data_IF_335804518173
#
_entry.id   IF_335804518173
#
_cell.length_a   1.000
_cell.length_b   1.000
_cell.length_c   1.000
_cell.angle_alpha   90.00
_cell.angle_beta   90.00
_cell.angle_gamma   90.00
#
_symmetry.space_group_name_H-M   'P 1'
#
loop_
_entity.id
_entity.type
_entity.pdbx_description
1 polymer ?
#
# COMPACT_ATOMS: atom_id res chain seq x y z
N UNK A 1 -8.06 -9.68 -15.51
CA UNK A 1 -9.25 -9.46 -16.11
C UNK A 1 -9.46 -8.07 -15.59
N UNK A 2 -9.70 -7.76 -14.31
CA UNK A 2 -10.07 -6.86 -13.59
C UNK A 2 -9.23 -4.97 -14.08
N UNK A 3 -8.12 -4.63 -13.88
CA UNK A 3 -7.02 -4.11 -14.40
C UNK A 3 -7.61 -3.65 -15.78
N UNK A 4 -7.52 -4.89 -16.76
CA UNK A 4 -8.32 -4.65 -17.98
C UNK A 4 -9.58 -4.17 -18.06
N UNK A 5 -10.69 -4.47 -17.61
CA UNK A 5 -11.81 -3.77 -17.47
C UNK A 5 -11.52 -2.13 -16.95
N UNK A 6 -10.95 -1.94 -16.01
CA UNK A 6 -10.92 -0.46 -15.41
C UNK A 6 -10.08 0.31 -16.56
N UNK A 7 -9.22 -0.28 -16.93
CA UNK A 7 -8.46 0.37 -18.35
C UNK A 7 -9.23 0.67 -19.68
N UNK A 8 -10.31 -0.69 -20.04
CA UNK A 8 -11.22 -0.22 -21.16
C UNK A 8 -11.82 1.23 -20.77
N UNK A 9 -12.40 1.59 -19.94
CA UNK A 9 -13.33 2.82 -19.29
C UNK A 9 -12.10 4.31 -19.63
N UNK A 10 -11.21 4.05 -19.72
CA UNK A 10 -10.16 5.56 -19.67
C UNK A 10 -10.17 6.08 -20.65
N UNK A 11 -10.81 6.09 -22.06
CA UNK A 11 -11.11 6.85 -22.86
C UNK A 11 -11.93 8.02 -22.74
N UNK A 12 -12.73 8.35 -21.77
CA UNK A 12 -13.39 9.43 -21.43
C UNK A 12 -12.03 10.93 -20.98
N UNK A 13 -11.70 11.08 -21.41
CA UNK A 13 -10.90 12.74 -20.84
C UNK A 13 -11.96 13.57 -20.87
N UNK A 14 -12.68 13.87 -19.77
CA UNK A 14 -13.75 15.10 -18.98
C UNK A 14 -13.42 14.97 -17.60
N UNK A 15 -12.67 15.07 -16.88
CA UNK A 15 -12.71 15.18 -15.79
C UNK A 15 -11.56 16.65 -15.13
N UNK A 16 -11.35 17.51 -16.44
CA UNK A 16 -10.11 18.35 -16.13
C UNK A 16 -10.85 19.81 -15.49
N UNK A 17 -11.76 20.03 -14.99
CA UNK A 17 -12.57 21.45 -14.58
C UNK A 17 -12.58 21.48 -13.08
N UNK A 18 -12.07 20.38 -11.97
CA UNK A 18 -12.15 20.56 -10.63
C UNK A 18 -10.60 20.79 -10.60
N UNK A 19 -10.54 21.92 -10.29
CA UNK A 19 -8.68 22.73 -10.06
C UNK A 19 -8.56 22.47 -8.87
N UNK A 20 -7.20 21.40 -9.00
CA UNK A 20 -6.40 21.30 -7.59
C UNK A 20 -6.55 22.74 -6.37
N UNK A 21 -6.65 23.51 -6.74
CA UNK A 21 -6.89 24.47 -5.85
C UNK A 21 -8.38 24.03 -5.04
N UNK A 22 -9.19 23.39 -5.72
CA UNK A 22 -10.51 23.42 -5.03
C UNK A 22 -10.81 22.70 -3.88
N UNK A 23 -9.56 21.02 -4.12
CA UNK A 23 -9.10 20.00 -3.42
C UNK A 23 -7.88 20.36 -2.44
N UNK A 24 -6.61 21.02 -2.27
CA UNK A 24 -5.64 21.51 -2.25
C UNK A 24 -5.93 22.35 -1.17
N UNK A 25 -7.07 22.92 -0.89
CA UNK A 25 -7.63 23.67 -0.10
C UNK A 25 -7.51 22.89 1.25
N UNK A 26 -7.72 21.50 1.54
CA UNK A 26 -8.02 21.30 2.58
C UNK A 26 -7.36 20.78 3.84
N UNK A 27 -7.40 22.07 4.57
CA UNK A 27 -6.25 22.67 5.49
C UNK A 27 -6.76 21.87 6.98
N UNK A 28 -7.73 20.76 7.45
CA UNK A 28 -7.99 20.47 8.29
C UNK A 28 -9.21 18.94 8.01
N UNK A 29 -9.34 18.48 8.87
CA UNK A 29 -10.85 17.30 9.42
C UNK A 29 -11.79 18.07 8.77
N UNK A 30 -11.90 19.25 9.53
CA UNK A 30 -12.83 20.45 9.24
C UNK A 30 -13.44 20.35 7.93
N UNK A 31 -12.39 20.31 7.23
CA UNK A 31 -12.59 20.53 5.91
C UNK A 31 -13.14 19.56 4.72
N UNK A 32 -12.84 17.95 5.14
CA UNK A 32 -13.72 17.22 4.75
C UNK A 32 -15.26 16.78 5.45
N UNK A 33 -15.20 17.24 6.61
CA UNK A 33 -16.50 17.29 7.23
C UNK A 33 -17.30 18.72 6.10
N UNK A 34 -16.62 19.34 6.03
CA UNK A 34 -17.47 20.49 5.14
C UNK A 34 -17.71 19.98 3.74
N UNK A 35 -16.80 19.07 3.02
CA UNK A 35 -16.86 18.75 1.76
C UNK A 35 -18.07 17.86 2.14
N UNK A 36 -18.47 16.67 2.67
CA UNK A 36 -19.26 15.29 2.90
C UNK A 36 -20.30 16.10 3.19
N UNK A 37 -20.09 17.50 3.97
CA UNK A 37 -21.84 18.59 4.11
C UNK A 37 -21.90 19.23 2.97
N UNK A 38 -21.03 19.93 2.29
CA UNK A 38 -21.35 20.69 1.11
C UNK A 38 -21.23 20.50 -0.15
N UNK A 39 -20.48 19.22 -0.72
CA UNK A 39 -20.13 18.97 -1.92
C UNK A 39 -21.21 17.84 -2.13
N UNK A 40 -21.37 17.07 -1.28
CA UNK A 40 -23.23 16.35 -2.09
C UNK A 40 -24.29 16.96 -2.64
N UNK A 41 -24.48 18.27 -2.32
CA UNK A 41 -25.16 19.23 -2.74
C UNK A 41 -25.14 19.08 -3.81
N UNK A 42 -23.81 19.75 -4.56
CA UNK A 42 -23.40 20.30 -5.76
C UNK A 42 -23.97 19.45 -7.15
N UNK A 43 -24.32 19.82 -8.18
CA UNK A 43 -24.86 19.25 -9.20
C UNK A 43 -24.00 18.65 -9.86
N UNK A 44 -22.98 19.18 -10.11
CA UNK A 44 -21.00 18.68 -10.56
C UNK A 44 -20.90 17.26 -9.44
N UNK A 45 -21.30 17.62 -8.37
CA UNK A 45 -20.58 16.08 -7.15
C UNK A 45 -21.75 15.16 -7.43
N UNK A 46 -22.47 15.40 -7.95
CA UNK A 46 -23.94 14.34 -8.29
C UNK A 46 -23.40 13.52 -10.05
N UNK A 47 -23.32 14.53 -10.23
CA UNK A 47 -22.81 13.89 -11.82
C UNK A 47 -21.39 12.85 -11.79
N UNK A 48 -20.76 13.58 -11.16
CA UNK A 48 -19.29 12.42 -10.56
C UNK A 48 -19.41 11.57 -10.11
N UNK A 49 -20.34 11.66 -8.94
CA UNK A 49 -21.10 10.02 -8.29
C UNK A 49 -21.40 9.38 -9.02
N UNK A 50 -22.79 9.79 -10.09
CA UNK A 50 -23.29 8.51 -10.84
C UNK A 50 -22.62 8.19 -11.89
N UNK A 51 -21.10 8.81 -12.20
CA UNK A 51 -20.02 8.48 -13.44
C UNK A 51 -19.02 7.32 -12.31
N UNK A 52 -19.29 7.55 -10.82
CA UNK A 52 -18.17 6.60 -10.59
C UNK A 52 -19.29 5.17 -9.77
N UNK A 53 -19.90 5.29 -9.74
CA UNK A 53 -21.42 4.15 -10.05
C UNK A 53 -21.57 3.26 -11.09
N UNK A 54 -21.66 3.95 -12.00
CA UNK A 54 -21.87 3.71 -13.71
C UNK A 54 -20.27 2.33 -13.69
N UNK A 55 -19.16 3.22 -13.50
CA UNK A 55 -17.86 2.75 -13.99
C UNK A 55 -17.43 1.20 -12.56
N UNK A 56 -18.51 1.20 -11.52
CA UNK A 56 -18.31 0.10 -10.54
C UNK A 56 -19.12 -0.64 -10.46
N UNK A 57 -20.38 -0.51 -11.32
CA UNK A 57 -21.85 -0.79 -11.45
C UNK A 57 -21.43 -2.77 -11.77
N UNK A 58 -20.71 -3.08 -12.70
CA UNK A 58 -20.39 -4.64 -12.43
C UNK A 58 -19.95 -5.43 -11.78
N UNK A 59 -19.07 -4.35 -10.36
CA UNK A 59 -18.28 -5.23 -9.52
C UNK A 59 -19.37 -5.04 -8.18
N UNK A 60 -19.78 -3.82 -7.78
CA UNK A 60 -20.80 -3.80 -6.64
C UNK A 60 -22.02 -3.95 -6.85
N UNK A 61 -23.01 -4.54 -8.31
CA UNK A 61 -24.06 -5.05 -8.10
C UNK A 61 -24.19 -6.56 -7.90
N UNK A 62 -22.98 -7.20 -7.63
CA UNK A 62 -22.52 -8.81 -8.04
C UNK A 62 -21.86 -8.75 -6.43
N UNK A 63 -21.49 -8.31 -5.70
CA UNK A 63 -20.23 -8.43 -4.42
C UNK A 63 -20.70 -7.54 -3.36
N UNK A 64 -21.23 -6.37 -3.32
CA UNK A 64 -20.84 -5.89 -1.74
C UNK A 64 -22.07 -4.41 -2.38
N UNK A 65 -23.14 -4.19 -1.82
CA UNK A 65 -23.84 -2.98 -1.61
C UNK A 65 -23.73 -1.79 -1.39
N UNK A 66 -22.91 -0.96 -2.12
CA UNK A 66 -22.46 -0.03 -1.51
C UNK A 66 -23.92 1.22 -0.84
N UNK A 67 -24.16 1.86 0.02
CA UNK A 67 -24.64 3.15 0.30
C UNK A 67 -24.35 4.41 -0.27
N UNK A 68 -25.02 5.51 -0.37
CA UNK A 68 -25.16 6.39 -0.51
C UNK A 68 -23.77 7.13 -0.24
N UNK A 69 -23.67 7.34 1.34
CA UNK A 69 -22.25 7.42 2.33
C UNK A 69 -21.18 6.99 1.25
N UNK A 70 -21.13 5.33 0.87
CA UNK A 70 -20.28 5.11 0.68
C UNK A 70 -19.26 5.41 -0.69
N UNK A 71 -21.02 5.57 -1.62
CA UNK A 71 -20.79 5.97 -3.63
C UNK A 71 -19.96 7.56 -3.47
N UNK A 72 -20.02 8.18 -1.92
CA UNK A 72 -20.16 9.26 -1.62
C UNK A 72 -18.21 9.84 -1.88
N UNK A 73 -17.72 8.62 -0.68
CA UNK A 73 -16.18 8.42 -0.03
C UNK A 73 -15.28 7.98 -1.49
N UNK A 74 -16.04 7.20 -2.07
CA UNK A 74 -15.50 6.58 -3.52
C UNK A 74 -15.21 7.83 -4.58
N UNK A 75 -16.32 8.59 -4.62
CA UNK A 75 -15.94 9.27 -5.55
C UNK A 75 -15.27 10.59 -5.21
N UNK A 76 -15.32 10.55 -3.89
CA UNK A 76 -14.02 11.43 -3.35
C UNK A 76 -12.39 11.08 -3.76
N UNK A 77 -12.42 9.38 -3.46
CA UNK A 77 -10.81 8.92 -3.84
C UNK A 77 -10.89 9.46 -5.52
N UNK A 78 -11.68 9.19 -5.78
CA UNK A 78 -11.58 9.00 -7.53
C UNK A 78 -11.09 10.38 -8.30
N UNK A 79 -12.03 11.18 -7.41
CA UNK A 79 -11.60 13.09 -7.58
C UNK A 79 -9.97 13.60 -7.37
N UNK A 80 -10.11 12.56 -6.23
CA UNK A 80 -8.52 13.29 -5.44
C UNK A 80 -7.57 12.76 -6.11
N UNK A 81 -7.62 11.55 -6.05
CA UNK A 81 -6.68 10.78 -6.95
C UNK A 81 -6.71 9.41 -7.32
N UNK A 82 -7.06 8.80 -8.64
CA UNK A 82 -7.31 8.12 -9.54
C UNK A 82 -6.89 6.65 -9.49
N UNK A 83 -5.71 6.75 -8.77
CA UNK A 83 -4.38 5.65 -8.73
C UNK A 83 -4.97 4.99 -7.32
N UNK A 84 -4.96 6.01 -6.14
CA UNK A 84 -5.20 5.38 -5.01
C UNK A 84 -6.89 5.09 -4.86
N UNK A 85 -7.80 5.40 -5.81
CA UNK A 85 -9.23 4.80 -6.01
C UNK A 85 -8.93 3.34 -6.54
N UNK A 86 -8.29 3.14 -8.10
CA UNK A 86 -8.43 2.01 -8.35
C UNK A 86 -7.79 1.07 -7.95
N UNK A 87 -6.48 1.33 -6.95
CA UNK A 87 -5.80 0.28 -5.81
C UNK A 87 -7.21 0.34 -5.06
N UNK A 88 -7.51 1.14 -4.06
CA UNK A 88 -8.73 0.89 -3.24
C UNK A 88 -9.77 -0.51 -3.52
N UNK A 89 -10.03 -0.10 -4.71
CA UNK A 89 -11.52 -1.13 -5.81
C UNK A 89 -10.54 -2.59 -6.06
N UNK A 90 -9.26 -2.18 -6.31
CA UNK A 90 -8.28 -3.57 -6.53
C UNK A 90 -8.16 -4.19 -5.68
N UNK A 91 -7.98 -3.57 -4.18
CA UNK A 91 -7.59 -4.57 -3.00
C UNK A 91 -8.79 -4.81 -2.66
N UNK A 92 -10.11 -4.40 -2.88
CA UNK A 92 -11.61 -4.53 -2.25
C UNK A 92 -11.88 -6.12 -3.33
N UNK A 93 -11.64 -6.02 -4.35
CA UNK A 93 -12.15 -6.94 -5.77
C UNK A 93 -11.00 -8.63 -4.89
N UNK A 94 -9.79 -8.03 -5.10
CA UNK A 94 -8.97 -8.96 -4.53
C UNK A 94 -9.22 -10.10 -3.20
N UNK A 95 -9.55 -8.98 -2.01
CA UNK A 95 -10.09 -9.61 -0.51
C UNK A 95 -11.83 -10.56 -0.85
N UNK A 96 -12.15 -9.95 -2.02
CA UNK A 96 -14.01 -10.73 -2.07
C UNK A 96 -13.85 -11.59 -2.99
N UNK A 97 -13.18 -11.91 -3.93
CA UNK A 97 -12.35 -13.04 -4.55
C UNK A 97 -12.00 -14.30 -3.73
N UNK A 98 -11.34 -13.74 -2.78
CA UNK A 98 -10.19 -14.73 -1.65
C UNK A 98 -11.78 -15.31 -0.74
N UNK A 99 -12.72 -14.13 -0.26
CA UNK A 99 -13.74 -15.01 0.69
C UNK A 99 -14.60 -15.76 0.30
N UNK A 100 -14.94 -14.99 -1.00
CA UNK A 100 -16.47 -15.89 -1.76
C UNK A 100 -16.29 -17.01 -2.66
N UNK A 101 -14.91 -16.89 -3.55
CA UNK A 101 -14.65 -18.12 -4.56
C UNK A 101 -13.35 -19.47 -4.15
N UNK A 102 -13.52 -19.21 -2.60
CA UNK A 102 -13.19 -20.15 -2.34
C UNK A 102 -11.37 -20.12 -2.11
N UNK A 103 -10.98 -19.76 -1.32
CA UNK A 103 -9.59 -20.45 -0.38
C UNK A 103 -9.35 -21.92 0.00
N UNK A 104 -8.88 -22.89 -0.12
CA UNK A 104 -8.84 -23.85 0.78
C UNK A 104 -8.89 -23.51 2.47
N UNK A 105 -9.88 -23.79 2.87
CA UNK A 105 -10.38 -22.79 4.24
C UNK A 105 -10.55 -21.57 4.62
N UNK A 106 -11.35 -20.99 3.19
CA UNK A 106 -11.92 -19.84 3.03
C UNK A 106 -13.34 -19.84 3.84
N UNK A 107 -13.79 -21.08 4.58
CA UNK A 107 -15.16 -20.86 4.65
C UNK A 107 -14.68 -20.41 6.31
N UNK A 108 -13.68 -21.07 7.04
CA UNK A 108 -13.11 -20.66 8.14
C UNK A 108 -12.87 -19.01 8.62
N UNK A 109 -11.77 -18.49 7.23
CA UNK A 109 -11.42 -17.15 7.37
C UNK A 109 -12.66 -16.53 7.29
N UNK A 110 -13.77 -16.43 6.34
CA UNK A 110 -14.63 -15.72 6.10
C UNK A 110 -15.54 -15.50 7.38
N UNK A 111 -15.58 -17.14 8.35
CA UNK A 111 -16.58 -17.09 9.69
C UNK A 111 -15.88 -16.09 10.67
N UNK A 112 -14.33 -16.35 10.42
CA UNK A 112 -13.65 -15.27 11.45
C UNK A 112 -13.85 -13.94 10.99
N UNK A 113 -13.75 -13.50 9.60
CA UNK A 113 -14.20 -12.25 9.35
C UNK A 113 -15.51 -11.71 10.19
N UNK A 114 -16.35 -12.71 9.87
CA UNK A 114 -17.98 -12.21 10.75
C UNK A 114 -18.25 -12.00 11.89
N UNK A 115 -17.19 -12.88 12.43
CA UNK A 115 -17.53 -12.85 14.43
C UNK A 115 -16.26 -11.82 14.30
N UNK A 116 -15.32 -10.95 13.65
CA UNK A 116 -14.53 -9.97 14.29
C UNK A 116 -15.30 -8.86 13.74
N UNK A 117 -15.54 -8.05 12.54
CA UNK A 117 -15.91 -7.43 12.13
C UNK A 117 -17.21 -7.10 12.63
N UNK A 118 -17.83 -8.16 12.61
CA UNK A 118 -19.15 -8.75 13.09
C UNK A 118 -20.11 -8.13 12.00
N UNK A 119 -19.53 -8.13 10.36
CA UNK A 119 -20.29 -8.45 9.54
C UNK A 119 -19.16 -8.30 7.89
N UNK A 120 -19.85 -9.13 7.23
CA UNK A 120 -19.01 -8.69 5.95
C UNK A 120 -18.53 -7.57 5.05
N UNK A 121 -19.69 -6.95 5.29
CA UNK A 121 -20.52 -5.57 4.82
C UNK A 121 -19.32 -4.37 5.57
N UNK A 122 -18.57 -4.82 7.15
CA UNK A 122 -18.29 -3.64 7.73
C UNK A 122 -16.96 -4.26 7.28
N UNK A 123 -16.46 -5.26 7.04
CA UNK A 123 -14.95 -5.88 6.44
C UNK A 123 -14.77 -4.93 4.78
N UNK A 124 -15.84 -5.20 3.94
CA UNK A 124 -15.33 -5.05 3.16
C UNK A 124 -15.68 -3.41 2.66
N UNK A 125 -16.56 -2.60 2.91
CA UNK A 125 -16.26 -1.07 3.62
C UNK A 125 -14.55 -0.62 4.36
N UNK A 126 -14.54 -1.45 5.23
CA UNK A 126 -13.30 -1.21 5.48
C UNK A 126 -12.31 -1.79 4.89
N UNK A 127 -12.25 -2.32 3.64
CA UNK A 127 -11.11 -2.95 2.65
C UNK A 127 -10.98 -1.90 1.50
N UNK A 128 -12.45 -1.64 0.82
CA UNK A 128 -12.22 -0.75 -0.04
C UNK A 128 -12.10 1.04 0.70
N UNK A 129 -11.81 1.06 1.76
CA UNK A 129 -11.72 2.66 2.49
C UNK A 129 -10.37 2.51 3.32
N UNK A 130 -9.68 1.90 3.43
CA UNK A 130 -8.78 1.62 3.89
C UNK A 130 -7.19 2.14 3.93
N UNK A 131 -7.57 3.07 2.09
CA UNK A 131 -6.86 4.22 1.69
C UNK A 131 -7.44 5.78 2.28
N UNK A 132 -8.81 6.22 2.46
CA UNK A 132 -9.69 7.35 2.22
C UNK A 132 -8.69 7.90 3.06
N UNK A 133 -7.59 8.03 3.66
CA UNK A 133 -6.76 8.56 4.55
C UNK A 133 -5.68 9.53 3.80
N UNK A 134 -5.42 9.07 2.55
CA UNK A 134 -4.33 9.41 1.63
C UNK A 134 -4.78 10.80 0.62
N UNK A 135 -6.33 11.05 1.04
CA UNK A 135 -6.60 12.57 0.60
C UNK A 135 -5.97 13.74 1.10
N UNK A 136 -5.11 13.41 2.52
CA UNK A 136 -5.08 14.25 3.43
C UNK A 136 -3.26 15.04 3.47
N UNK A 137 -2.85 13.40 1.98
CA UNK A 137 -1.22 13.77 2.16
C UNK A 137 -1.55 14.58 0.61
N UNK A 138 -0.45 15.65 0.16
CA UNK A 138 -0.44 16.34 -0.72
C UNK A 138 -0.28 15.54 -1.94
N UNK A 139 -0.86 15.64 -3.13
CA UNK A 139 -0.62 14.94 -4.90
C UNK A 139 0.93 14.72 -5.05
N UNK A 140 1.56 15.99 -4.90
CA UNK A 140 3.16 16.09 -5.33
C UNK A 140 4.16 14.89 -4.07
N UNK A 141 3.74 14.44 -3.04
CA UNK A 141 3.93 13.61 -2.52
C UNK A 141 3.33 12.25 -2.67
N UNK A 142 2.51 11.70 -2.69
CA UNK A 142 1.51 10.53 -2.97
C UNK A 142 1.68 10.39 -4.82
N UNK A 143 1.93 11.06 -5.21
CA UNK A 143 2.21 11.10 -6.64
C UNK A 143 4.32 11.06 -6.61
N UNK A 144 4.86 10.91 -5.77
CA UNK A 144 6.27 10.99 -5.91
C UNK A 144 6.61 9.75 -7.16
N UNK A 145 7.52 10.48 -7.73
CA UNK A 145 8.00 9.30 -8.96
C UNK A 145 9.44 8.93 -8.29
N UNK A 146 10.16 9.64 -7.09
CA UNK A 146 11.81 8.89 -7.09
C UNK A 146 11.14 7.50 -6.82
N UNK A 147 12.59 6.78 -7.43
CA UNK A 147 12.96 5.48 -7.50
C UNK A 147 13.81 5.33 -5.91
N UNK A 148 13.76 4.23 -5.63
CA UNK A 148 14.61 3.53 -4.51
C UNK A 148 16.12 4.46 -4.80
N UNK A 149 16.83 3.69 -6.32
CA UNK A 149 17.91 4.16 -6.57
C UNK A 149 18.09 6.03 -6.68
N UNK A 150 17.10 6.57 -6.93
CA UNK A 150 16.92 8.66 -6.83
C UNK A 150 17.20 8.45 -5.19
N UNK A 151 16.49 8.00 -4.36
CA UNK A 151 16.51 8.04 -2.82
C UNK A 151 17.67 8.02 -2.19
N UNK A 152 18.62 6.58 -2.68
CA UNK A 152 20.00 6.70 -2.36
C UNK A 152 20.95 7.53 -2.83
N UNK A 153 20.17 8.40 -4.13
CA UNK A 153 21.59 9.25 -4.95
C UNK A 153 21.09 10.56 -4.13
N UNK A 154 19.82 10.42 -3.67
CA UNK A 154 19.76 11.76 -2.77
C UNK A 154 20.38 11.55 -1.73
N UNK A 155 20.06 10.80 -0.59
CA UNK A 155 21.11 10.46 0.57
C UNK A 155 22.43 10.50 0.15
N UNK A 156 23.10 9.83 -0.71
CA UNK A 156 24.71 9.99 -0.71
C UNK A 156 25.53 11.30 -0.97
N UNK A 157 24.94 12.42 -1.67
CA UNK A 157 24.68 13.51 -2.12
C UNK A 157 24.39 14.76 -0.79
N UNK A 158 23.78 14.00 -0.01
CA UNK A 158 23.30 15.29 1.26
C UNK A 158 25.02 14.61 2.18
N UNK A 159 25.02 13.02 2.07
CA UNK A 159 26.50 12.70 3.28
C UNK A 159 27.47 13.24 2.51
N UNK A 160 27.91 13.24 1.66
CA UNK A 160 29.14 13.81 0.71
C UNK A 160 28.97 15.48 0.36
N UNK A 161 28.00 16.34 0.86
CA UNK A 161 28.07 17.70 1.07
C UNK A 161 28.36 18.25 2.75
N UNK A 162 28.16 17.17 3.60
CA UNK A 162 28.40 17.10 4.54
C UNK A 162 29.58 16.56 4.89
N UNK A 163 30.46 15.75 3.98
CA UNK A 163 31.99 15.72 4.68
C UNK A 163 31.86 14.21 5.21
N UNK A 164 30.67 13.39 4.72
CA UNK A 164 30.91 11.98 5.27
C UNK A 164 30.20 11.41 6.53
N UNK A 165 29.42 12.92 6.63
CA UNK A 165 28.69 12.89 7.96
C UNK A 165 27.24 12.30 7.81
N UNK A 166 26.24 11.99 8.49
CA UNK A 166 25.23 11.69 8.14
C UNK A 166 24.66 12.41 9.26
N UNK A 167 23.53 13.03 8.76
CA UNK A 167 22.80 14.27 9.79
C UNK A 167 21.96 13.73 11.15
N UNK A 168 21.46 14.31 11.71
CA UNK A 168 21.12 13.75 12.92
C UNK A 168 19.48 12.96 12.61
N UNK A 169 19.39 13.86 11.78
CA UNK A 169 17.92 12.93 11.59
C UNK A 169 17.77 11.68 11.26
N UNK A 170 18.65 11.57 9.96
CA UNK A 170 19.23 10.60 9.57
C UNK A 170 19.20 9.49 10.63
N UNK A 171 20.26 9.75 11.67
CA UNK A 171 20.73 9.13 12.37
C UNK A 171 19.91 8.65 13.43
N UNK A 172 18.48 9.14 13.61
CA UNK A 172 17.48 9.00 14.38
C UNK A 172 16.63 7.65 13.46
N UNK A 173 16.69 7.67 12.42
CA UNK A 173 15.61 6.76 11.29
C UNK A 173 16.93 5.49 11.11
N UNK A 174 18.26 5.35 11.85
CA UNK A 174 19.00 4.04 11.41
C UNK A 174 18.97 3.84 12.62
N UNK A 175 18.41 4.50 13.70
CA UNK A 175 18.22 3.61 15.25
C UNK A 175 16.71 3.49 15.38
N UNK A 176 15.68 3.59 14.65
CA UNK A 176 14.68 3.12 14.49
C UNK A 176 14.40 1.75 13.82
N UNK A 177 15.43 1.85 12.89
CA UNK A 177 15.42 0.49 11.96
C UNK A 177 16.61 -0.42 13.03
N UNK A 178 16.93 -0.05 14.27
CA UNK A 178 18.22 -1.13 14.42
C UNK A 178 19.20 -1.12 13.48
N UNK A 179 19.30 -0.24 12.42
CA UNK A 179 20.55 -0.34 11.63
C UNK A 179 21.77 0.81 11.76
N UNK A 180 21.75 1.70 12.91
CA UNK A 180 22.86 2.59 13.14
C UNK A 180 24.38 2.29 13.10
N UNK A 181 24.59 0.71 13.45
CA UNK A 181 25.80 0.13 13.42
C UNK A 181 26.40 0.24 12.14
N UNK A 182 25.60 0.24 10.80
CA UNK A 182 26.17 0.69 9.31
C UNK A 182 25.90 2.80 8.93
N UNK A 183 26.08 3.31 10.14
CA UNK A 183 25.91 4.55 9.68
C UNK A 183 27.68 4.99 9.41
N UNK A 184 28.62 4.47 9.78
CA UNK A 184 29.85 4.44 9.20
C UNK A 184 29.88 4.12 7.39
N UNK A 185 29.64 2.52 7.46
CA UNK A 185 29.61 2.10 6.04
C UNK A 185 28.92 2.93 4.93
N UNK A 186 27.39 3.75 5.19
CA UNK A 186 26.74 4.19 4.54
C UNK A 186 27.32 5.67 4.32
N UNK A 187 27.90 6.17 5.36
CA UNK A 187 28.63 7.34 5.54
C UNK A 187 30.17 7.71 4.35
N UNK A 188 30.73 6.16 4.36
CA UNK A 188 31.86 6.60 3.29
C UNK A 188 31.49 5.61 2.00
N UNK A 189 30.30 5.17 1.87
CA UNK A 189 30.02 4.20 0.92
C UNK A 189 30.23 5.51 -0.37
N UNK A 190 31.26 4.69 -1.39
CA UNK A 190 31.49 5.84 -2.72
C UNK A 190 30.90 5.80 -3.63
N UNK A 191 29.55 4.65 -3.78
CA UNK A 191 28.51 5.42 -4.79
C UNK A 191 27.00 4.97 -4.08
N UNK A 192 25.86 5.09 -5.35
CA UNK A 192 24.77 5.07 -4.48
C UNK A 192 24.11 3.41 -4.48
N UNK A 193 25.12 3.05 -5.62
CA UNK A 193 24.43 1.53 -5.24
C UNK A 193 25.14 0.65 -4.29
N UNK A 194 26.49 1.14 -3.69
CA UNK A 194 26.75 0.53 -2.24
C UNK A 194 25.61 0.45 -1.53
N UNK A 195 25.12 2.25 -1.52
CA UNK A 195 24.27 2.28 -0.27
C UNK A 195 22.59 1.45 -0.11
N UNK A 196 22.42 1.18 -1.50
CA UNK A 196 21.32 -0.05 -2.11
C UNK A 196 22.00 -1.32 -1.57
N UNK A 197 23.10 -2.00 -1.58
CA UNK A 197 23.23 -2.85 -1.45
C UNK A 197 23.47 -3.15 0.41
N UNK A 198 24.00 -2.47 0.78
CA UNK A 198 24.01 -2.36 2.51
C UNK A 198 22.53 -2.24 3.06
N UNK A 199 21.54 -1.31 2.37
CA UNK A 199 19.85 -1.22 2.94
C UNK A 199 19.50 -2.38 2.99
N UNK A 200 19.36 -3.42 0.92
CA UNK A 200 19.25 -4.07 0.90
C UNK A 200 19.31 -5.68 1.85
N UNK A 201 20.32 -5.53 2.16
CA UNK A 201 20.72 -6.64 3.35
C UNK A 201 20.14 -6.39 4.59
N UNK A 202 19.78 -5.52 5.15
CA UNK A 202 18.58 -5.51 6.34
C UNK A 202 17.13 -4.93 5.52
N UNK A 203 16.34 -5.55 4.16
CA UNK A 203 15.53 -5.05 3.59
C UNK A 203 14.79 -3.48 4.00
N UNK A 204 15.63 -2.62 3.91
CA UNK A 204 14.99 -1.05 4.51
C UNK A 204 15.45 -0.58 2.97
N UNK A 205 14.53 0.41 2.97
CA UNK A 205 14.76 1.25 1.43
C UNK A 205 14.99 2.47 1.83
N UNK A 206 15.74 3.29 0.98
CA UNK A 206 16.46 4.69 1.16
C UNK A 206 15.44 5.25 1.27
N UNK A 207 14.47 5.46 0.91
CA UNK A 207 13.28 6.03 1.11
C UNK A 207 12.29 6.28 2.32
N UNK A 208 12.78 5.75 3.58
CA UNK A 208 12.67 5.06 4.93
C UNK A 208 13.44 6.15 5.51
N UNK A 209 15.04 6.14 5.14
CA UNK A 209 16.00 6.77 6.26
C UNK A 209 16.09 8.31 5.92
N UNK A 210 15.91 8.69 4.09
CA UNK A 210 16.43 9.84 3.51
C UNK A 210 15.10 11.00 4.17
N UNK A 211 15.27 11.92 4.56
CA UNK A 211 14.63 13.27 4.95
C UNK A 211 13.91 13.67 3.29
N UNK A 212 12.69 14.55 3.51
CA UNK A 212 11.85 14.54 2.26
C UNK A 212 12.61 15.96 1.52
N UNK A 213 13.48 16.69 2.18
CA UNK A 213 14.01 18.07 1.98
C UNK A 213 15.29 17.75 0.99
N UNK A 214 15.47 16.14 0.73
CA UNK A 214 16.42 15.62 -0.37
C UNK A 214 15.45 15.54 -1.10
N UNK A 215 14.50 14.82 -1.30
CA UNK A 215 13.85 14.19 -2.77
C UNK A 215 12.65 15.72 -3.32
N UNK A 216 12.50 16.60 -2.89
CA UNK A 216 11.78 17.61 -3.50
C UNK A 216 12.12 18.69 -3.17
N UNK A 217 11.58 19.82 -4.24
CA UNK A 217 11.98 21.24 -4.15
C UNK A 217 11.72 22.01 -3.24
N UNK A 218 12.32 23.29 -3.07
CA UNK A 218 12.41 24.28 -2.03
C UNK A 218 10.71 24.97 -1.95
N UNK A 219 10.30 24.83 -3.07
CA UNK A 219 8.89 25.41 -3.18
C UNK A 219 7.83 24.07 -2.71
N UNK A 220 8.00 22.94 -3.15
CA UNK A 220 7.01 22.27 -2.62
C UNK A 220 7.60 21.98 -0.89
N UNK A 221 8.64 22.05 -0.23
CA UNK A 221 8.75 21.77 0.96
C UNK A 221 8.13 23.22 1.82
N UNK A 222 8.10 24.37 1.19
CA UNK A 222 7.35 25.35 1.77
C UNK A 222 5.90 25.28 1.72
N UNK A 223 4.88 24.85 0.48
CA UNK A 223 3.98 24.10 0.83
C UNK A 223 3.60 23.38 1.82
N UNK A 224 4.55 22.13 2.06
CA UNK A 224 4.00 21.03 2.88
C UNK A 224 4.22 21.75 4.58
N UNK A 225 5.15 22.51 4.53
CA UNK A 225 5.73 23.35 6.08
C UNK A 225 4.33 24.06 6.29
N UNK A 226 3.94 25.12 5.90
CA UNK A 226 2.94 25.98 5.50
C UNK A 226 1.45 25.81 5.48
N UNK A 227 1.20 24.53 4.58
CA UNK A 227 0.04 24.00 4.60
C UNK A 227 -0.62 22.95 4.97
N UNK A 228 0.14 22.22 5.82
CA UNK A 228 0.16 20.56 6.09
C UNK A 228 0.55 20.54 7.57
N UNK A 229 2.03 21.57 8.23
CA UNK A 229 2.43 21.59 9.19
C UNK A 229 3.48 20.48 9.50
N UNK A 230 3.77 19.87 7.78
CA UNK A 230 4.60 18.58 8.05
C UNK A 230 6.65 19.39 8.37
N UNK A 231 7.24 18.62 8.89
CA UNK A 231 8.75 19.10 8.98
C UNK A 231 9.71 18.75 7.46
N UNK A 232 10.70 19.33 7.71
CA UNK A 232 11.66 18.82 6.33
C UNK A 232 12.05 17.51 6.61
N UNK A 233 12.78 17.10 8.05
CA UNK A 233 13.42 16.07 8.47
C UNK A 233 12.68 14.70 8.62
N UNK A 234 11.66 15.14 8.18
CA UNK A 234 10.45 13.73 8.10
C UNK A 234 10.99 13.22 6.94
N UNK A 235 11.09 11.63 6.95
CA UNK A 235 10.97 10.51 5.18
C UNK A 235 9.48 10.67 5.07
N UNK A 236 9.94 9.99 3.49
CA UNK A 236 8.67 10.02 2.75
C UNK A 236 7.95 9.57 3.11
N UNK A 237 8.16 8.25 3.77
CA UNK A 237 7.62 6.88 4.46
C UNK A 237 6.90 7.33 5.79
N UNK A 238 7.98 7.98 6.51
CA UNK A 238 6.59 8.66 7.55
C UNK A 238 5.31 9.13 7.10
N UNK A 239 5.57 10.26 6.08
CA UNK A 239 4.47 11.40 5.74
C UNK A 239 2.91 10.19 5.23
N UNK A 240 3.87 9.26 4.66
CA UNK A 240 2.40 8.46 3.84
C UNK A 240 2.25 7.70 4.76
N UNK A 241 2.60 6.81 5.70
CA UNK A 241 1.81 6.32 7.25
C UNK A 241 1.49 7.34 8.09
N UNK A 242 0.91 8.79 7.85
CA UNK A 242 0.17 9.12 8.26
C UNK A 242 -1.37 9.06 7.83
N UNK A 243 -1.65 8.30 6.32
CA UNK A 243 -2.93 7.92 5.97
C UNK A 243 -3.65 6.76 6.76
N UNK A 244 -2.92 6.24 7.37
CA UNK A 244 -3.97 5.31 8.08
C UNK A 244 -4.59 5.63 9.14
N UNK A 245 -3.77 6.68 10.47
CA UNK A 245 -4.50 7.02 11.05
C UNK A 245 -5.49 8.54 10.28
N UNK A 246 -5.59 8.81 9.61
CA UNK A 246 -6.36 9.81 8.94
C UNK A 246 -7.50 9.11 8.24
N UNK A 247 -7.49 8.14 7.91
CA UNK A 247 -8.50 6.92 7.43
C UNK A 247 -9.17 6.92 8.65
N UNK A 248 -8.59 6.18 9.69
CA UNK A 248 -9.24 5.73 11.12
C UNK A 248 -10.12 7.43 11.15
N UNK A 249 -9.59 8.57 11.33
CA UNK A 249 -10.47 9.44 11.84
C UNK A 249 -11.40 10.16 10.58
N UNK A 250 -11.25 9.86 9.38
CA UNK A 250 -12.63 10.24 8.78
C UNK A 250 -13.33 9.07 8.90
N UNK A 251 -13.61 7.97 8.54
CA UNK A 251 -14.40 7.07 9.22
C UNK A 251 -14.98 6.80 10.38
N UNK A 252 -14.34 7.40 11.26
CA UNK A 252 -15.17 6.98 12.70
C UNK A 252 -16.04 8.10 12.61
N UNK A 253 -15.62 9.45 12.21
CA UNK A 253 -16.28 10.79 11.98
C UNK A 253 -17.76 10.45 11.32
N UNK A 254 -17.45 9.77 10.38
CA UNK A 254 -18.57 9.55 9.62
C UNK A 254 -19.51 8.53 9.76
N UNK A 255 -19.38 7.64 10.94
CA UNK A 255 -20.57 6.80 11.81
C UNK A 255 -19.66 5.80 11.67
N UNK A 256 -18.51 5.14 11.01
CA UNK A 256 -18.21 3.96 10.45
C UNK A 256 -17.29 3.52 11.37
N UNK A 257 -17.42 3.26 12.74
CA UNK A 257 -16.62 3.07 13.75
C UNK A 257 -15.91 1.73 13.70
N UNK A 258 -16.38 0.61 13.27
CA UNK A 258 -15.93 -0.34 13.16
C UNK A 258 -14.91 -0.77 11.80
N UNK A 259 -15.12 -0.17 10.47
CA UNK A 259 -14.88 0.10 9.68
C UNK A 259 -13.36 0.94 9.86
N UNK A 260 -13.21 2.23 10.67
CA UNK A 260 -12.33 3.13 10.26
C UNK A 260 -11.40 2.09 12.11
N UNK A 261 -11.53 1.47 12.49
CA UNK A 261 -10.83 0.62 13.85
C UNK A 261 -9.63 -0.27 12.32
N UNK A 262 -10.61 -1.17 11.53
CA UNK A 262 -9.96 -2.05 10.83
C UNK A 262 -9.42 -1.35 9.92
N UNK A 263 -9.33 -0.54 9.18
CA UNK A 263 -8.99 0.88 8.21
C UNK A 263 -7.52 1.68 8.57
N UNK A 264 -8.02 1.84 9.97
CA UNK A 264 -6.67 2.44 10.51
C UNK A 264 -5.56 1.59 11.12
N UNK A 265 -5.54 0.19 10.81
CA UNK A 265 -4.62 -0.64 11.18
C UNK A 265 -4.30 -1.65 10.28
N UNK A 266 -4.49 -1.18 8.63
CA UNK A 266 -3.65 -1.84 7.75
C UNK A 266 -3.00 -1.99 7.49
N UNK A 267 -1.57 -1.21 8.00
CA UNK A 267 -0.46 -0.78 7.74
C UNK A 267 0.67 -1.42 9.08
N UNK A 268 0.16 -1.51 9.75
CA UNK A 268 0.93 -1.74 11.33
C UNK A 268 0.84 -3.24 11.68
N UNK A 269 1.63 -3.93 11.35
CA UNK A 269 1.67 -5.14 11.64
C UNK A 269 2.67 -5.46 12.28
N UNK A 270 2.07 -6.94 12.65
CA UNK A 270 2.78 -7.48 13.80
C UNK A 270 3.87 -7.54 14.53
N UNK A 271 5.23 -7.72 13.57
CA UNK A 271 6.63 -6.99 13.68
C UNK A 271 7.30 -6.26 13.49
N UNK A 272 7.09 -4.79 12.96
CA UNK A 272 7.16 -3.85 12.66
C UNK A 272 8.41 -2.61 13.78
N UNK A 273 7.90 -3.56 15.28
CA UNK A 273 8.39 -2.47 16.07
C UNK A 273 8.84 -3.61 16.97
N UNK A 274 9.06 -4.96 16.92
CA UNK A 274 9.20 -6.27 17.48
C UNK A 274 8.94 -6.60 18.55
N UNK A 275 7.98 -6.79 18.29
CA UNK A 275 6.35 -7.73 18.84
C UNK A 275 5.43 -6.77 19.99
N UNK A 276 5.46 -5.87 19.70
CA UNK A 276 4.47 -4.71 20.18
C UNK A 276 3.97 -4.33 19.66
N UNK A 277 2.35 -4.24 19.04
CA UNK A 277 1.73 -3.19 18.60
C UNK A 277 1.76 -1.84 19.01
N UNK A 278 1.74 -0.93 18.21
CA UNK A 278 1.97 0.11 18.65
C UNK A 278 0.16 0.34 19.53
N UNK A 279 0.57 0.31 20.96
CA UNK A 279 -0.03 0.41 22.30
C UNK A 279 -0.74 1.46 22.12
N UNK A 280 -0.91 2.50 20.79
CA UNK A 280 -1.45 3.79 20.88
C UNK A 280 -2.99 4.10 21.15
N UNK A 281 -3.34 2.96 20.10
CA UNK A 281 -4.57 2.78 19.67
C UNK A 281 -5.35 1.25 19.88
N UNK A 282 -4.46 0.06 20.14
CA UNK A 282 -5.06 -1.02 20.20
C UNK A 282 -5.03 -1.37 21.90
N UNK A 283 -5.23 -0.58 22.72
CA UNK A 283 -5.56 -0.53 24.09
C UNK A 283 -7.15 -0.26 24.42
N UNK A 284 -7.81 0.51 23.14
CA UNK A 284 -9.12 0.85 23.48
C UNK A 284 -9.80 -0.05 23.21
N UNK A 285 -9.79 -0.92 22.00
CA UNK A 285 -10.27 -1.96 21.12
C UNK A 285 -10.40 -3.60 21.42
N UNK A 286 -10.71 -4.48 22.26
CA UNK A 286 -10.60 -5.67 22.31
C UNK A 286 -9.10 -6.18 21.45
N UNK A 287 -8.28 -6.68 22.34
CA UNK A 287 -7.41 -7.50 21.64
C UNK A 287 -7.36 -9.05 21.32
N UNK A 288 -6.57 -9.02 20.48
CA UNK A 288 -6.09 -10.62 20.05
C UNK A 288 -6.64 -10.65 18.59
N UNK A 289 -8.12 -10.53 18.41
CA UNK A 289 -8.76 -11.21 16.50
C UNK A 289 -8.62 -10.16 16.07
N UNK A 290 -8.74 -8.65 16.28
CA UNK A 290 -8.02 -7.63 14.96
C UNK A 290 -6.69 -7.86 14.44
N UNK A 291 -5.87 -8.95 14.32
CA UNK A 291 -4.74 -9.23 13.96
C UNK A 291 -5.15 -9.87 12.23
N UNK A 292 -6.41 -10.93 12.11
CA UNK A 292 -6.26 -11.61 11.05
C UNK A 292 -6.80 -10.72 10.26
N UNK A 293 -7.92 -10.14 10.36
CA UNK A 293 -8.60 -9.17 9.22
C UNK A 293 -7.25 -8.15 8.98
N UNK A 294 -7.08 -7.48 9.31
CA UNK A 294 -6.13 -6.58 9.17
C UNK A 294 -4.93 -7.12 8.12
N UNK A 295 -4.55 -8.44 8.21
CA UNK A 295 -3.50 -8.85 7.77
C UNK A 295 -4.51 -9.43 6.29
N UNK A 296 -5.56 -9.74 6.21
CA UNK A 296 -6.38 -10.03 4.79
C UNK A 296 -5.94 -8.70 3.61
N UNK A 297 -6.27 -7.15 4.64
CA UNK A 297 -6.44 -6.10 3.61
C UNK A 297 -4.94 -5.65 3.47
N UNK A 298 -3.89 -6.09 4.09
CA UNK A 298 -2.66 -5.98 3.86
C UNK A 298 -1.98 -7.09 3.22
N UNK A 299 -2.41 -8.35 2.57
CA UNK A 299 -2.24 -8.92 1.69
C UNK A 299 -2.90 -8.42 0.35
N UNK A 300 -3.90 -7.98 0.80
CA UNK A 300 -4.94 -7.29 -0.66
C UNK A 300 -4.20 -6.35 -1.03
N UNK A 301 -3.58 -5.65 -0.50
CA UNK A 301 -3.37 -3.53 -0.54
C UNK A 301 -1.72 -3.94 -1.48
N UNK A 302 -0.59 -5.29 -0.74
CA UNK A 302 0.58 -5.35 -1.25
C UNK A 302 -0.01 -6.17 -2.32
N UNK A 303 -0.15 -6.94 -3.10
CA UNK A 303 -0.84 -7.95 -3.84
C UNK A 303 -0.80 -6.92 -5.07
N UNK A 304 -2.33 -5.93 -5.02
CA UNK A 304 -2.70 -4.88 -6.18
C UNK A 304 -1.77 -3.80 -5.96
N UNK A 305 -0.78 -3.45 -4.81
CA UNK A 305 0.22 -2.88 -5.19
C UNK A 305 1.36 -3.32 -6.34
N UNK A 306 1.25 -4.41 -5.52
CA UNK A 306 2.69 -4.64 -6.76
C UNK A 306 2.20 -5.98 -8.45
N UNK A 307 0.87 -6.02 -8.54
CA UNK A 307 0.36 -6.46 -9.54
C UNK A 307 -0.25 -4.91 -10.90
N UNK A 308 -0.25 -3.49 -10.04
CA UNK A 308 -0.71 -2.49 -10.56
C UNK A 308 0.60 -1.68 -11.31
N UNK A 309 0.22 -0.98 -11.94
CA UNK A 309 1.17 -0.15 -12.75
C UNK A 309 1.42 0.95 -11.83
N UNK A 310 2.86 1.39 -11.31
CA UNK A 310 2.74 2.72 -10.31
C UNK A 310 3.55 3.43 -10.84
N UNK A 311 3.79 5.03 -10.23
CA UNK A 311 4.19 6.24 -10.49
C UNK A 311 5.82 5.72 -10.55
N UNK A 312 6.39 4.86 -10.08
CA UNK A 312 7.63 4.14 -9.21
C UNK A 312 8.40 2.90 -9.76
N UNK A 313 6.99 2.44 -10.07
CA UNK A 313 7.13 0.63 -10.84
C UNK A 313 6.71 0.29 -11.90
N UNK A 314 7.03 -0.76 -12.47
CA UNK A 314 5.99 -1.24 -13.31
C UNK A 314 5.54 -2.41 -12.79
N UNK A 315 4.18 -3.18 -12.93
CA UNK A 315 4.01 -4.50 -12.35
C UNK A 315 4.61 -5.38 -12.37
N UNK A 316 4.85 -6.16 -11.47
CA UNK A 316 5.40 -7.46 -11.21
C UNK A 316 5.07 -8.65 -11.51
N UNK A 317 5.64 -9.42 -11.74
CA UNK A 317 5.39 -11.09 -12.02
C UNK A 317 4.56 -11.56 -11.30
N UNK A 318 3.06 -12.71 -11.27
CA UNK A 318 2.87 -12.97 -10.01
C UNK A 318 3.64 -14.10 -9.27
N UNK A 319 5.29 -14.99 -9.71
CA UNK A 319 5.77 -15.58 -8.39
C UNK A 319 6.73 -14.30 -8.21
N UNK A 320 7.14 -13.58 -8.53
CA UNK A 320 8.04 -12.09 -7.78
C UNK A 320 6.71 -11.34 -6.39
N UNK A 321 5.49 -11.53 -6.86
CA UNK A 321 4.73 -11.19 -6.13
C UNK A 321 4.31 -11.90 -4.88
N UNK A 322 4.37 -13.39 -5.32
CA UNK A 322 4.23 -14.21 -4.06
C UNK A 322 5.59 -14.35 -3.27
N UNK A 323 6.16 -14.03 -3.83
CA UNK A 323 8.06 -14.22 -3.10
C UNK A 323 8.26 -13.22 -1.99
N UNK A 324 7.25 -12.06 -2.84
CA UNK A 324 7.21 -10.27 -1.77
C UNK A 324 6.29 -10.61 -0.91
N UNK A 325 5.35 -11.45 -0.97
CA UNK A 325 4.36 -11.71 0.33
C UNK A 325 4.95 -12.83 1.24
N UNK A 326 5.91 -13.71 0.79
CA UNK A 326 6.37 -14.62 2.15
C UNK A 326 7.83 -14.07 2.59
N UNK A 327 8.48 -12.55 1.95
CA UNK A 327 9.48 -12.10 2.63
C UNK A 327 8.71 -11.32 3.91
N UNK A 328 7.40 -10.88 3.39
CA UNK A 328 6.60 -10.00 4.50
C UNK A 328 6.78 -10.83 5.51
N UNK A 329 5.85 -12.10 5.84
CA UNK A 329 5.80 -13.21 6.89
C UNK A 329 7.18 -13.36 7.24
N UNK A 330 8.46 -13.42 6.60
CA UNK A 330 9.37 -13.74 7.12
C UNK A 330 9.92 -12.80 8.08
N UNK A 331 9.62 -11.60 7.60
CA UNK A 331 9.69 -10.19 8.61
C UNK A 331 8.93 -10.03 9.59
N UNK A 332 7.90 -10.74 9.85
CA UNK A 332 6.53 -10.85 10.84
C UNK A 332 5.85 -9.97 10.39
N UNK A 333 5.79 -9.09 9.49
CA UNK A 333 4.69 -8.19 8.56
C UNK A 333 3.29 -9.08 8.46
N UNK A 334 3.09 -10.11 8.52
CA UNK A 334 1.41 -10.39 8.35
C UNK A 334 1.87 -12.08 9.20
N UNK A 335 0.72 -12.91 9.71
CA UNK A 335 0.79 -13.80 10.11
C UNK A 335 0.70 -15.17 9.29
N UNK A 336 1.67 -15.77 9.69
CA UNK A 336 2.58 -17.10 8.69
C UNK A 336 1.41 -17.87 8.19
N UNK A 337 -0.19 -18.29 8.78
CA UNK A 337 -1.31 -19.27 8.30
C UNK A 337 -1.67 -18.33 6.97
N UNK A 338 -2.53 -17.62 7.42
CA UNK A 338 -3.32 -16.45 6.53
C UNK A 338 -2.65 -16.53 5.57
N UNK A 339 -1.16 -16.04 5.19
CA UNK A 339 -0.21 -16.23 4.09
C UNK A 339 0.09 -17.23 3.51
N UNK A 340 0.28 -18.16 3.94
CA UNK A 340 0.48 -19.46 3.40
C UNK A 340 -1.02 -20.22 2.68
N UNK A 341 -2.31 -19.38 3.26
CA UNK A 341 -3.28 -20.13 2.33
C UNK A 341 -3.23 -19.31 0.91
N UNK A 342 -3.52 -18.01 1.14
CA UNK A 342 -3.21 -17.08 0.17
C UNK A 342 -2.38 -17.23 -1.04
N UNK A 343 -1.23 -17.68 -0.37
CA UNK A 343 0.28 -17.73 -1.15
C UNK A 343 -0.25 -19.40 -1.99
N UNK A 344 -0.74 -20.22 -1.20
CA UNK A 344 -0.95 -21.44 -2.12
C UNK A 344 -2.04 -21.35 -3.10
N UNK A 345 -2.92 -20.75 -2.73
CA UNK A 345 -4.04 -20.41 -3.38
C UNK A 345 -3.80 -19.68 -5.28
N UNK A 346 -2.89 -18.39 -5.13
CA UNK A 346 -2.57 -18.08 -5.93
C UNK A 346 -1.64 -18.75 -6.88
N UNK A 347 -0.66 -19.66 -6.15
CA UNK A 347 0.49 -20.54 -6.28
C UNK A 347 -0.55 -21.88 -7.59
N UNK A 348 -1.38 -22.41 -7.07
CA UNK A 348 -1.74 -22.82 -7.48
C UNK A 348 -3.02 -22.59 -9.29
N UNK A 349 -3.64 -21.22 -8.84
CA UNK A 349 -3.89 -20.42 -10.06
C UNK A 349 -2.66 -20.09 -10.95
N UNK A 350 -1.41 -20.13 -10.50
CA UNK A 350 -0.70 -20.24 -11.35
C UNK A 350 0.13 -21.24 -12.01
N UNK A 351 -0.30 -22.30 -11.24
CA UNK A 351 0.35 -23.49 -12.13
C UNK A 351 -0.96 -23.91 -13.01
N UNK A 352 -2.20 -23.51 -13.33
CA UNK A 352 -3.06 -23.65 -14.22
C UNK A 352 -2.66 -22.87 -15.56
N UNK A 353 -1.73 -21.95 -15.47
CA UNK A 353 -1.49 -20.80 -16.06
C UNK A 353 -0.41 -21.40 -17.45
N UNK A 354 -0.62 -21.76 -18.49
CA UNK A 354 0.17 -22.45 -19.54
C UNK A 354 1.28 -21.44 -19.91
N UNK A 355 1.35 -20.29 -19.36
CA UNK A 355 2.37 -18.69 -19.51
C UNK A 355 3.74 -19.17 -18.70
N UNK A 356 3.30 -20.04 -17.31
CA UNK A 356 3.88 -19.96 -16.39
C UNK A 356 4.83 -21.49 -16.73
N UNK A 357 4.14 -22.72 -17.14
CA UNK A 357 5.17 -24.10 -17.72
C UNK A 357 5.84 -23.39 -18.89
N UNK A 358 5.73 -22.59 -19.38
CA UNK A 358 6.97 -22.13 -20.38
C UNK A 358 8.10 -21.67 -19.78
N UNK A 359 7.17 -20.66 -18.77
CA UNK A 359 8.58 -20.10 -17.96
C UNK A 359 9.59 -21.21 -17.37
N UNK A 360 8.45 -22.11 -16.44
CA UNK A 360 9.49 -23.05 -16.07
C UNK A 360 10.50 -23.97 -17.01
N UNK A 361 9.51 -24.43 -18.27
CA UNK A 361 10.49 -25.25 -19.45
C UNK A 361 11.92 -24.80 -19.69
N UNK A 362 11.70 -23.28 -19.86
CA UNK A 362 13.19 -22.23 -20.23
C UNK A 362 13.74 -22.21 -19.11
N UNK A 363 13.60 -21.81 -18.26
CA UNK A 363 14.44 -22.05 -16.71
C UNK A 363 15.14 -23.54 -16.96
N UNK A 364 14.58 -24.46 -16.72
CA UNK A 364 15.00 -25.95 -16.88
C UNK A 364 16.01 -25.96 -17.93
N UNK A 365 15.89 -25.30 -19.15
CA UNK A 365 16.31 -25.83 -20.33
C UNK A 365 18.17 -24.76 -20.33
N UNK A 366 17.35 -23.53 -19.53
CA UNK A 366 18.92 -22.59 -19.07
C UNK A 366 19.51 -22.50 -17.99
N UNK A 367 19.24 -23.81 -16.86
CA UNK A 367 20.00 -23.90 -15.93
C UNK A 367 21.69 -24.33 -16.05
N UNK A 368 21.65 -25.28 -17.45
CA UNK A 368 23.11 -25.18 -17.98
C UNK A 368 24.56 -23.97 -18.02
N UNK A 369 23.60 -22.86 -18.25
CA UNK A 369 24.50 -21.34 -17.86
C UNK A 369 23.37 -20.55 -17.82
N UNK A 370 22.67 -20.26 -16.45
CA UNK A 370 21.65 -19.05 -16.15
C UNK A 370 22.18 -17.44 -16.31
N UNK A 371 21.48 -16.50 -16.93
CA UNK A 371 22.00 -15.33 -17.27
C UNK A 371 20.71 -14.70 -15.72
N UNK A 372 20.98 -13.74 -15.38
CA UNK A 372 21.08 -13.14 -14.03
C UNK A 372 19.19 -13.25 -14.06
N UNK A 373 18.60 -12.66 -15.25
CA UNK A 373 17.14 -13.10 -15.26
C UNK A 373 16.35 -14.33 -14.86
N UNK A 374 17.33 -15.66 -14.99
CA UNK A 374 16.90 -16.20 -14.47
C UNK A 374 17.08 -17.10 -13.43
N UNK A 375 17.93 -16.46 -12.97
CA UNK A 375 18.42 -16.81 -11.40
C UNK A 375 17.64 -16.05 -10.39
N UNK A 376 16.94 -14.93 -10.80
CA UNK A 376 16.02 -14.31 -10.07
C UNK A 376 14.46 -15.26 -10.03
N UNK A 377 13.93 -15.67 -10.87
CA UNK A 377 13.04 -16.72 -11.02
C UNK A 377 13.08 -17.76 -10.49
N UNK A 378 14.56 -18.36 -10.53
CA UNK A 378 14.72 -19.55 -9.85
C UNK A 378 14.79 -19.65 -8.16
N UNK A 379 14.88 -18.50 -7.51
CA UNK A 379 15.39 -17.71 -6.54
C UNK A 379 13.49 -17.76 -5.91
N UNK A 380 13.07 -16.76 -6.64
CA UNK A 380 11.89 -16.57 -6.26
C UNK A 380 10.53 -18.18 -6.09
N UNK A 381 11.00 -19.15 -7.22
CA UNK A 381 10.50 -20.02 -7.00
C UNK A 381 10.85 -21.45 -5.70
N UNK A 382 12.08 -21.19 -5.84
CA UNK A 382 12.31 -22.27 -4.87
C UNK A 382 11.73 -21.27 -3.29
N UNK A 383 11.93 -19.95 -2.66
CA UNK A 383 11.55 -19.34 -1.53
C UNK A 383 9.86 -19.66 -1.59
N UNK A 384 8.68 -19.38 -2.60
CA UNK A 384 7.59 -19.70 -2.46
C UNK A 384 7.42 -21.12 -2.20
N UNK A 385 8.27 -22.49 -2.76
CA UNK A 385 8.05 -23.89 -2.89
C UNK A 385 8.52 -24.14 -1.34
N UNK A 386 9.59 -23.51 -0.81
CA UNK A 386 10.17 -23.62 0.96
C UNK A 386 9.02 -23.30 1.43
N UNK A 387 8.11 -22.22 1.44
CA UNK A 387 7.55 -21.92 1.88
C UNK A 387 6.11 -22.56 2.10
N UNK A 388 5.89 -23.05 1.55
CA UNK A 388 4.91 -24.18 1.29
C UNK A 388 5.04 -25.66 1.47
N UNK A 389 6.19 -25.88 1.48
CA UNK A 389 6.67 -26.99 1.86
C UNK A 389 6.68 -28.35 0.90
N UNK A 390 7.06 -27.83 -0.28
CA UNK A 390 6.95 -28.84 -1.60
C UNK A 390 8.34 -28.98 -1.99
N UNK A 391 9.60 -28.13 -1.38
CA UNK A 391 10.70 -28.89 -1.35
C UNK A 391 11.41 -28.97 -0.56
#
# INVERSE_FOLDING_TARGET
MITQLLKKNQNSESANDFKESDIVGLKKYREINILLKKFPHSSKFQEEKEKTKEECRYIFDKSFKLNEKDWALLTLLRLFDRQTYEHSVGSFMIVWDKLENALEGGSEIKKGVQEEAGSLDVFYRACLFHDIGKITIPKFILRNSLTDKDWALKFYKSVKRQKNKIDFTTKKYLKKYNIFHFADKLAFAENPNEILSILKTKKIRPVQITPVRHGISKKEFRRLRKEYGIEEDVSLTEIMKTHEQESFNILYKLGYEKEAAIAGNHGDTYSALGGKKSKAYSSIIIGQRMSDIADLIYLADVQDALESDRYYHKSFTKLKILASLVNDVESGAVDENIARIWISDEFDKLKEDKSFHKIIEKVNKKLKNPDDSSRDVIEDMKKVGSFLGMF
#
